data_IF_122563258891
#
_entry.id   IF_122563258891
#
_cell.length_a   1.000
_cell.length_b   1.000
_cell.length_c   1.000
_cell.angle_alpha   90.00
_cell.angle_beta   90.00
_cell.angle_gamma   90.00
#
_symmetry.space_group_name_H-M   'P 1'
#
loop_
_entity.id
_entity.type
_entity.pdbx_description
1 polymer ?
#
# COMPACT_ATOMS: atom_id res chain seq x y z
N UNK A 1 14.54 -15.74 -9.68
CA UNK A 1 14.35 -14.14 -9.63
C UNK A 1 13.26 -13.91 -8.86
N UNK A 2 13.23 -12.97 -7.89
CA UNK A 2 11.82 -12.55 -6.89
C UNK A 2 11.22 -11.85 -7.87
N UNK A 3 10.02 -12.02 -7.54
CA UNK A 3 8.90 -10.36 -8.08
C UNK A 3 7.88 -10.17 -7.21
N UNK A 4 7.83 -8.89 -7.05
CA UNK A 4 6.98 -8.01 -6.47
C UNK A 4 6.19 -7.17 -7.41
N UNK A 5 5.07 -6.88 -6.39
CA UNK A 5 4.16 -6.16 -7.10
C UNK A 5 3.96 -4.84 -6.15
N UNK A 6 3.95 -3.93 -6.52
CA UNK A 6 4.01 -2.54 -4.96
C UNK A 6 2.61 -1.70 -5.04
N UNK A 7 1.72 -1.56 -5.25
CA UNK A 7 0.10 -0.45 -5.71
C UNK A 7 0.60 0.58 -4.65
N UNK A 8 0.40 2.09 -5.34
CA UNK A 8 0.80 2.97 -4.98
C UNK A 8 2.70 3.33 -4.91
N UNK A 9 3.24 2.86 -5.76
CA UNK A 9 4.70 2.58 -5.83
C UNK A 9 4.91 4.39 -6.62
N UNK A 10 4.10 5.28 -6.62
CA UNK A 10 4.77 6.22 -6.88
C UNK A 10 4.75 7.70 -5.50
N UNK A 11 3.93 6.63 -4.43
CA UNK A 11 3.67 7.28 -2.93
C UNK A 11 5.42 7.43 -2.39
N UNK A 12 5.50 8.21 -1.09
CA UNK A 12 6.56 8.15 -0.06
C UNK A 12 6.59 7.05 0.47
N UNK A 13 5.81 6.20 1.00
CA UNK A 13 6.53 4.78 1.80
C UNK A 13 6.45 3.50 0.15
N UNK A 14 5.43 3.60 -0.42
CA UNK A 14 5.58 3.06 -1.68
C UNK A 14 6.72 3.01 -2.81
N UNK A 15 7.74 4.04 -2.66
CA UNK A 15 8.58 4.51 -3.22
C UNK A 15 9.90 3.70 -2.35
N UNK A 16 10.19 3.43 -1.57
CA UNK A 16 10.65 2.90 -0.29
C UNK A 16 10.81 1.87 -0.49
N UNK A 17 9.68 1.27 -0.21
CA UNK A 17 9.61 -0.25 -0.02
C UNK A 17 9.99 -0.50 -1.78
N UNK A 18 9.88 0.17 -2.98
CA UNK A 18 10.31 0.04 -3.94
C UNK A 18 12.09 -0.26 -3.73
N UNK A 19 12.94 0.72 -3.77
CA UNK A 19 14.25 0.95 -3.19
C UNK A 19 14.78 -0.32 -2.27
N UNK A 20 13.84 -0.44 -1.34
CA UNK A 20 14.48 -1.73 -0.27
C UNK A 20 13.96 -3.33 -0.68
N UNK A 21 13.21 -3.44 -1.84
CA UNK A 21 12.89 -4.61 -2.46
C UNK A 21 13.90 -4.68 -3.40
N UNK A 22 14.54 -3.57 -4.23
CA UNK A 22 15.62 -3.85 -5.25
C UNK A 22 16.86 -4.14 -5.04
N UNK A 23 16.80 -3.00 -3.49
CA UNK A 23 18.51 -3.76 -2.87
C UNK A 23 18.29 -4.81 -2.56
N UNK A 24 17.32 -5.81 -2.19
CA UNK A 24 17.02 -6.81 -1.87
C UNK A 24 17.43 -8.08 -2.92
N UNK A 25 17.42 -7.67 -4.05
CA UNK A 25 17.65 -8.38 -5.15
C UNK A 25 16.32 -8.35 -6.32
N UNK A 26 15.04 -7.91 -5.89
CA UNK A 26 13.37 -8.07 -6.57
C UNK A 26 13.84 -7.40 -7.84
N UNK A 27 12.76 -8.06 -8.45
CA UNK A 27 12.50 -7.49 -9.61
C UNK A 27 10.62 -6.82 -9.21
N UNK A 28 10.23 -5.88 -9.95
CA UNK A 28 9.56 -5.03 -9.42
C UNK A 28 7.93 -4.94 -10.48
N UNK A 29 7.01 -4.89 -10.39
CA UNK A 29 5.57 -3.81 -10.73
C UNK A 29 5.38 -3.21 -10.24
N UNK A 30 5.53 -1.78 -10.48
CA UNK A 30 5.55 -0.53 -10.09
C UNK A 30 4.05 -0.18 -10.44
N UNK A 31 2.83 0.11 -9.31
CA UNK A 31 1.93 0.23 -9.85
C UNK A 31 1.95 2.04 -9.33
N UNK A 32 1.26 2.75 -10.31
CA UNK A 32 0.38 4.22 -9.83
C UNK A 32 -0.82 4.57 -10.78
N UNK A 33 -0.78 5.30 -10.50
CA UNK A 33 -2.29 6.19 -11.43
C UNK A 33 -2.06 7.42 -11.88
N UNK A 34 -1.67 8.53 -11.17
CA UNK A 34 -1.23 10.22 -12.18
C UNK A 34 0.03 10.46 -11.65
N UNK A 35 0.70 10.18 -11.12
CA UNK A 35 2.29 10.56 -11.18
C UNK A 35 3.27 9.83 -12.15
N UNK A 36 3.01 10.32 -13.05
CA UNK A 36 3.80 9.46 -13.80
C UNK A 36 5.43 9.80 -14.11
N UNK A 37 4.88 11.16 -13.70
CA UNK A 37 7.12 11.35 -13.87
C UNK A 37 7.83 11.20 -13.07
N UNK A 38 7.26 10.70 -11.70
CA UNK A 38 7.99 10.12 -10.41
C UNK A 38 7.90 8.93 -10.53
N UNK A 39 7.03 8.11 -11.15
CA UNK A 39 7.12 6.50 -11.07
C UNK A 39 8.33 6.27 -12.43
N UNK A 40 8.57 7.12 -13.21
CA UNK A 40 9.62 6.94 -14.64
C UNK A 40 10.69 7.12 -13.69
N UNK A 41 10.90 8.44 -13.23
CA UNK A 41 12.40 8.97 -12.20
C UNK A 41 12.72 7.49 -11.47
N UNK A 42 11.75 6.97 -10.41
CA UNK A 42 11.95 5.92 -9.75
C UNK A 42 12.32 4.57 -10.76
N UNK A 43 11.91 4.61 -11.22
CA UNK A 43 12.45 2.99 -12.42
C UNK A 43 13.68 3.62 -13.01
N UNK A 44 13.84 4.69 -13.58
CA UNK A 44 15.11 4.60 -14.20
C UNK A 44 16.12 4.56 -13.18
N UNK A 45 15.93 5.32 -11.78
CA UNK A 45 16.90 5.17 -10.45
C UNK A 45 17.05 3.47 -10.17
N UNK A 46 16.31 2.71 -9.87
CA UNK A 46 16.11 1.33 -9.48
C UNK A 46 16.78 0.55 -10.80
N UNK A 47 16.43 0.93 -12.30
CA UNK A 47 17.29 0.41 -13.36
C UNK A 47 18.97 0.74 -13.52
N UNK A 48 19.38 1.58 -12.87
CA UNK A 48 20.68 2.13 -13.06
C UNK A 48 21.68 1.55 -12.02
N UNK A 49 20.96 1.49 -10.68
CA UNK A 49 21.26 0.68 -9.35
C UNK A 49 21.41 -0.55 -10.01
N UNK A 50 19.93 -1.16 -10.57
CA UNK A 50 20.61 -2.50 -10.36
C UNK A 50 19.88 -3.54 -12.04
N UNK A 51 20.92 -3.12 -12.65
CA UNK A 51 20.49 -3.63 -14.08
C UNK A 51 20.32 -4.69 -14.42
N UNK A 52 20.38 -6.08 -13.22
CA UNK A 52 20.01 -7.44 -13.38
C UNK A 52 18.53 -7.75 -12.91
N UNK A 53 17.98 -6.59 -12.66
CA UNK A 53 16.62 -6.61 -12.26
C UNK A 53 16.12 -6.08 -13.45
N UNK A 54 14.38 -6.45 -13.22
CA UNK A 54 13.30 -5.88 -14.28
C UNK A 54 12.33 -4.58 -13.38
N UNK A 55 12.09 -3.44 -13.92
CA UNK A 55 11.47 -2.55 -13.05
C UNK A 55 10.20 -1.99 -14.25
N UNK A 56 9.22 -3.18 -14.15
CA UNK A 56 8.02 -2.31 -15.19
C UNK A 56 6.58 -1.87 -14.35
N UNK A 57 6.85 -0.51 -15.26
CA UNK A 57 5.72 0.11 -14.35
C UNK A 57 4.05 0.02 -14.69
N UNK A 58 3.07 0.35 -14.06
CA UNK A 58 1.70 -0.54 -14.85
C UNK A 58 0.77 1.12 -13.95
N UNK A 59 0.18 1.59 -15.14
CA UNK A 59 -0.75 2.61 -14.75
C UNK A 59 -2.52 2.01 -14.93
N UNK A 60 -3.14 2.09 -13.60
CA UNK A 60 -4.21 1.97 -13.62
C UNK A 60 -5.12 3.50 -12.10
N UNK A 61 -5.99 3.00 -12.70
CA UNK A 61 -7.22 3.57 -11.32
C UNK A 61 -7.61 2.40 -11.01
N UNK A 62 -7.52 2.40 -9.37
CA UNK A 62 -8.34 0.98 -8.17
C UNK A 62 -9.17 1.72 -7.87
N UNK A 63 -10.19 2.68 -8.01
CA UNK A 63 -11.37 2.76 -7.96
C UNK A 63 -12.09 2.31 -9.36
N UNK A 64 -11.60 1.68 -10.83
CA UNK A 64 -12.28 1.36 -11.99
C UNK A 64 -12.27 0.10 -11.28
N UNK A 65 -13.44 -0.73 -11.20
CA UNK A 65 -13.19 -2.25 -11.12
C UNK A 65 -13.13 -2.96 -12.36
N UNK A 66 -12.84 -2.61 -13.52
CA UNK A 66 -12.35 -3.25 -14.80
C UNK A 66 -11.11 -3.30 -15.02
N UNK A 67 -10.57 -2.72 -14.13
CA UNK A 67 -9.17 -2.56 -14.04
C UNK A 67 -8.11 -3.80 -13.37
N UNK A 68 -9.27 -4.56 -12.35
CA UNK A 68 -8.81 -5.14 -11.96
C UNK A 68 -8.15 -6.75 -12.69
N UNK A 69 -8.80 -6.84 -13.78
CA UNK A 69 -8.76 -7.96 -14.66
C UNK A 69 -7.22 -7.28 -15.53
N UNK A 70 -7.31 -6.17 -16.08
CA UNK A 70 -6.06 -5.33 -16.45
C UNK A 70 -4.47 -5.79 -16.02
N UNK A 71 -4.90 -5.36 -14.61
CA UNK A 71 -3.68 -5.09 -13.60
C UNK A 71 -3.27 -6.56 -13.28
N UNK A 72 -4.10 -7.86 -13.34
CA UNK A 72 -3.94 -9.07 -12.93
C UNK A 72 -3.54 -9.66 -14.68
N UNK A 73 -3.74 -9.69 -15.52
CA UNK A 73 -3.16 -9.79 -16.79
C UNK A 73 -1.92 -9.43 -17.14
N UNK A 74 -1.30 -8.11 -16.46
CA UNK A 74 -0.11 -7.56 -16.84
C UNK A 74 0.96 -8.21 -15.59
N UNK A 75 1.08 -9.27 -14.56
CA UNK A 75 1.46 -10.05 -14.13
C UNK A 75 1.76 -11.28 -14.93
N UNK A 76 2.87 -11.37 -15.38
CA UNK A 76 3.59 -12.69 -16.12
C UNK A 76 4.05 -13.26 -15.08
N UNK A 77 3.76 -14.59 -15.24
CA UNK A 77 4.70 -15.63 -14.56
C UNK A 77 4.40 -15.70 -12.77
N UNK A 78 5.51 -16.01 -11.90
CA UNK A 78 5.16 -16.52 -10.87
C UNK A 78 5.13 -14.97 -9.73
N UNK A 79 4.55 -14.80 -8.38
CA UNK A 79 4.47 -13.28 -8.09
C UNK A 79 5.11 -13.73 -6.28
N UNK A 80 5.74 -13.31 -5.85
CA UNK A 80 6.38 -14.02 -4.27
C UNK A 80 5.85 -12.06 -3.66
N UNK A 81 5.32 -11.27 -4.15
CA UNK A 81 5.00 -10.34 -2.57
C UNK A 81 3.99 -9.43 -3.66
N UNK A 82 2.88 -8.95 -2.61
CA UNK A 82 1.72 -8.38 -3.13
C UNK A 82 1.89 -7.35 -2.02
N UNK A 83 2.54 -6.10 -2.28
CA UNK A 83 2.17 -4.80 -1.50
C UNK A 83 1.50 -3.54 -1.64
N UNK A 84 0.10 -3.36 -0.61
CA UNK A 84 -0.49 -2.26 -1.09
C UNK A 84 0.01 -0.95 0.05
N UNK A 85 0.53 -0.16 -0.69
CA UNK A 85 1.19 1.06 -0.48
C UNK A 85 -0.42 2.19 -0.63
N UNK A 86 -0.97 2.13 -1.22
CA UNK A 86 -1.65 3.43 -1.91
C UNK A 86 -2.97 3.69 -0.89
N UNK A 87 -3.25 5.13 -0.66
CA UNK A 87 -4.15 5.12 0.01
C UNK A 87 -4.54 7.16 0.69
N UNK A 88 -5.91 6.93 0.53
CA UNK A 88 -6.00 8.70 0.88
C UNK A 88 -6.96 8.91 2.50
N UNK A 89 -6.80 9.67 2.51
CA UNK A 89 -7.91 9.86 3.94
C UNK A 89 -9.20 11.14 3.27
N UNK A 90 -9.49 11.52 4.41
CA UNK A 90 -10.88 12.58 4.15
C UNK A 90 -11.17 12.77 5.85
N UNK A 91 -10.36 14.31 6.14
CA UNK A 91 -10.38 14.79 7.56
C UNK A 91 -11.55 15.69 7.77
N UNK A 92 -12.78 15.23 8.52
CA UNK A 92 -13.90 16.02 9.13
C UNK A 92 -14.69 15.00 9.45
N UNK A 93 -15.38 15.87 9.85
CA UNK A 93 -16.49 15.03 10.68
C UNK A 93 -17.46 14.13 9.51
N UNK A 94 -17.80 12.59 10.16
CA UNK A 94 -18.37 11.87 9.55
C UNK A 94 -20.09 12.17 8.92
N UNK A 95 -20.49 12.93 9.47
CA UNK A 95 -21.56 13.11 8.77
C UNK A 95 -21.57 13.84 8.01
N UNK A 96 -20.53 15.01 7.34
CA UNK A 96 -19.67 15.63 6.29
C UNK A 96 -19.11 14.98 5.47
N UNK A 97 -19.05 14.30 5.72
CA UNK A 97 -18.05 13.20 4.79
C UNK A 97 -19.31 12.54 3.58
N UNK A 98 -18.84 12.97 2.25
CA UNK A 98 -19.45 13.00 1.25
C UNK A 98 -20.00 11.41 0.70
N UNK A 99 -20.80 10.78 0.22
CA UNK A 99 -21.07 9.55 -0.02
C UNK A 99 -19.65 9.33 -1.14
N UNK A 100 -19.67 9.84 -2.35
CA UNK A 100 -18.59 9.84 -3.38
C UNK A 100 -17.40 9.23 -2.69
N UNK A 101 -17.14 10.29 -1.56
CA UNK A 101 -15.96 10.11 -1.22
C UNK A 101 -15.46 9.17 -0.17
N UNK A 102 -16.63 8.57 0.42
CA UNK A 102 -16.38 7.41 1.50
C UNK A 102 -16.67 5.78 0.13
N UNK A 103 -17.58 5.81 -0.54
CA UNK A 103 -17.43 5.11 -1.94
C UNK A 103 -16.17 4.78 -2.44
N UNK A 104 -15.53 5.95 -2.62
CA UNK A 104 -14.27 6.06 -3.16
C UNK A 104 -13.17 5.45 -2.49
N UNK A 105 -13.02 5.84 -1.40
CA UNK A 105 -11.96 5.41 -0.18
C UNK A 105 -12.20 3.92 0.11
N UNK A 106 -13.49 3.14 0.33
CA UNK A 106 -13.80 1.83 0.59
C UNK A 106 -13.50 0.88 -0.86
N UNK A 107 -13.73 1.60 -1.77
CA UNK A 107 -12.96 0.43 -3.11
C UNK A 107 -11.79 0.38 -3.16
N UNK A 108 -11.19 1.87 -3.31
CA UNK A 108 -9.84 1.93 -3.68
C UNK A 108 -9.00 1.15 -2.83
N UNK A 109 -9.16 1.26 -1.41
CA UNK A 109 -8.34 0.77 -0.24
C UNK A 109 -8.64 -0.52 0.44
N UNK A 110 -10.04 -1.21 -0.03
CA UNK A 110 -10.32 -1.98 0.36
C UNK A 110 -11.12 -3.28 -0.36
N UNK A 111 -11.88 -2.88 -1.15
CA UNK A 111 -12.95 -3.80 -2.77
C UNK A 111 -11.92 -4.06 -3.32
N UNK A 112 -11.07 -3.35 -3.97
CA UNK A 112 -9.94 -3.50 -5.05
C UNK A 112 -9.08 -4.12 -4.70
N UNK A 113 -8.31 -3.47 -3.67
CA UNK A 113 -6.89 -4.72 -3.19
C UNK A 113 -7.45 -6.55 -2.42
N UNK A 114 -8.94 -6.39 -2.10
CA UNK A 114 -8.98 -7.89 -1.52
C UNK A 114 -9.21 -8.33 -3.05
N UNK A 115 -9.82 -8.29 -4.34
CA UNK A 115 -10.38 -8.35 -5.29
C UNK A 115 -8.97 -8.87 -6.33
N UNK A 116 -8.08 -7.96 -6.02
CA UNK A 116 -6.80 -8.70 -6.87
C UNK A 116 -6.14 -9.72 -6.12
N UNK A 117 -6.50 -9.66 -4.50
CA UNK A 117 -5.41 -10.46 -4.17
C UNK A 117 -6.69 -12.02 -3.86
N UNK A 118 -7.31 -12.09 -4.21
CA UNK A 118 -8.46 -12.93 -5.12
C UNK A 118 -8.08 -13.43 -6.05
N UNK A 119 -7.72 -12.55 -7.10
CA UNK A 119 -7.43 -12.73 -8.65
C UNK A 119 -5.75 -13.31 -8.63
N UNK A 120 -5.03 -13.08 -7.79
CA UNK A 120 -3.36 -13.17 -7.60
C UNK A 120 -3.01 -14.43 -6.85
N UNK A 121 -4.07 -15.09 -6.05
CA UNK A 121 -3.82 -16.29 -5.21
C UNK A 121 -2.61 -17.35 -5.44
N UNK A 122 -3.21 -17.79 -6.61
CA UNK A 122 -2.57 -19.00 -7.67
C UNK A 122 -1.51 -19.21 -7.67
N UNK A 123 -0.81 -17.51 -8.70
CA UNK A 123 0.04 -16.92 -8.66
C UNK A 123 1.40 -16.93 -7.34
N UNK A 124 0.68 -16.36 -6.59
CA UNK A 124 1.24 -16.25 -4.94
C UNK A 124 1.87 -17.60 -5.08
N UNK A 125 0.73 -18.92 -5.26
CA UNK A 125 0.71 -19.91 -4.31
C UNK A 125 1.50 -20.90 -5.34
N UNK A 126 2.19 -20.58 -6.54
CA UNK A 126 3.32 -21.09 -7.18
C UNK A 126 4.68 -20.47 -7.21
N UNK A 127 4.29 -19.94 -5.93
CA UNK A 127 5.30 -19.52 -5.21
C UNK A 127 6.59 -20.26 -4.55
N UNK A 128 7.84 -20.26 -4.14
CA UNK A 128 8.12 -20.96 -3.00
C UNK A 128 7.49 -20.35 -1.79
N UNK A 129 7.67 -19.39 -1.65
CA UNK A 129 6.83 -18.67 -0.48
C UNK A 129 5.75 -17.33 -1.02
N UNK A 130 4.59 -17.57 -0.33
CA UNK A 130 3.74 -15.84 -0.87
C UNK A 130 3.99 -14.77 0.20
N UNK A 131 3.70 -13.68 -0.40
CA UNK A 131 3.36 -12.58 0.96
C UNK A 131 2.74 -11.61 0.59
N UNK A 132 1.85 -11.22 1.14
CA UNK A 132 0.94 -10.25 1.32
C UNK A 132 0.83 -9.12 2.34
N UNK A 133 1.47 -7.81 2.00
CA UNK A 133 1.45 -6.79 2.93
C UNK A 133 0.73 -5.51 2.66
N UNK A 134 -0.38 -5.23 3.78
CA UNK A 134 -1.02 -4.21 3.56
C UNK A 134 -0.06 -3.02 4.35
N UNK A 135 -0.13 -1.76 4.15
CA UNK A 135 -0.34 -0.51 5.05
C UNK A 135 -1.51 -0.42 5.67
N UNK A 136 -1.61 -0.32 6.47
CA UNK A 136 -2.67 -0.02 7.47
C UNK A 136 -2.32 1.42 8.17
N UNK A 137 -3.01 1.16 9.55
CA UNK A 137 -2.90 2.24 10.45
C UNK A 137 -3.32 2.24 11.48
N UNK A 138 -2.46 2.94 12.42
CA UNK A 138 -2.87 2.52 14.01
C UNK A 138 -4.22 2.94 14.45
N UNK A 139 -4.88 3.90 13.42
CA UNK A 139 -6.11 4.13 13.46
C UNK A 139 -7.34 3.39 12.73
N UNK A 140 -6.57 1.77 12.88
CA UNK A 140 -7.30 0.57 12.24
C UNK A 140 -7.76 -0.01 13.40
N UNK A 141 -7.01 0.15 14.57
CA UNK A 141 -7.05 -0.46 15.66
C UNK A 141 -7.88 0.53 17.19
N UNK A 142 -7.53 1.68 17.09
CA UNK A 142 -7.71 2.90 18.25
C UNK A 142 -8.88 3.84 17.66
N UNK A 143 -9.12 3.81 16.32
CA UNK A 143 -10.08 4.63 15.55
C UNK A 143 -9.14 5.87 15.40
N UNK A 144 -9.48 7.04 14.73
CA UNK A 144 -9.64 8.89 15.27
C UNK A 144 -10.87 9.23 14.89
N UNK A 145 -11.56 10.30 14.88
CA UNK A 145 -11.65 11.11 15.28
C UNK A 145 -11.81 12.26 14.30
N UNK A 146 -12.42 12.28 13.32
CA UNK A 146 -12.19 13.13 12.15
C UNK A 146 -12.12 12.45 11.00
N UNK A 147 -11.91 11.16 11.10
CA UNK A 147 -11.16 9.91 10.01
C UNK A 147 -11.93 8.30 10.20
N UNK A 148 -13.28 8.65 10.37
CA UNK A 148 -13.93 8.21 10.69
C UNK A 148 -14.13 6.76 9.83
N UNK A 149 -14.28 7.21 8.61
CA UNK A 149 -14.11 6.51 6.36
C UNK A 149 -12.82 5.58 6.89
N UNK A 150 -11.68 6.48 7.43
CA UNK A 150 -10.28 5.82 6.90
C UNK A 150 -10.06 4.71 8.21
N UNK A 151 -10.37 5.48 9.31
CA UNK A 151 -10.76 3.89 10.48
C UNK A 151 -10.70 2.89 10.09
N UNK A 152 -12.36 3.46 9.78
CA UNK A 152 -13.26 1.62 9.08
C UNK A 152 -12.20 1.27 8.22
N UNK A 153 -11.88 1.69 7.23
CA UNK A 153 -11.33 0.78 5.95
C UNK A 153 -9.62 -0.38 6.54
N UNK A 154 -8.88 0.97 7.04
CA UNK A 154 -8.33 0.28 7.73
C UNK A 154 -8.23 -0.88 8.84
N UNK A 155 -8.59 -0.90 9.52
CA UNK A 155 -9.63 -1.87 10.80
C UNK A 155 -10.29 -3.31 10.00
N UNK A 156 -10.61 -2.92 8.72
CA UNK A 156 -11.13 -3.99 7.99
C UNK A 156 -9.96 -4.30 6.90
N UNK A 157 -8.71 -4.09 6.62
CA UNK A 157 -8.05 -4.52 6.51
C UNK A 157 -7.16 -5.31 7.37
N UNK A 158 -7.07 -5.13 8.66
CA UNK A 158 -6.57 -5.90 9.72
C UNK A 158 -7.19 -7.24 10.39
N UNK A 159 -8.65 -7.15 10.13
CA UNK A 159 -9.37 -7.99 9.96
C UNK A 159 -9.62 -9.14 9.01
N UNK A 160 -9.37 -8.49 8.00
CA UNK A 160 -9.27 -9.43 6.37
C UNK A 160 -8.11 -10.45 6.83
N UNK A 161 -6.80 -9.66 7.09
CA UNK A 161 -5.16 -10.48 6.92
C UNK A 161 -5.41 -10.98 7.86
N UNK A 162 -5.73 -11.21 9.21
CA UNK A 162 -5.89 -12.16 10.29
C UNK A 162 -6.93 -13.18 9.80
N UNK A 163 -7.68 -13.16 9.17
CA UNK A 163 -8.81 -14.15 8.78
C UNK A 163 -8.11 -14.99 7.04
N UNK A 164 -7.90 -14.20 6.04
CA UNK A 164 -7.15 -14.97 4.96
C UNK A 164 -6.10 -15.37 5.17
N UNK A 165 -5.13 -15.06 6.17
CA UNK A 165 -3.83 -15.76 6.37
C UNK A 165 -3.84 -17.19 7.05
N UNK A 166 -5.13 -17.39 7.88
CA UNK A 166 -5.26 -18.71 8.05
C UNK A 166 -6.06 -19.62 6.63
N UNK A 167 -7.04 -18.90 6.02
CA UNK A 167 -7.16 -19.37 5.06
C UNK A 167 -6.31 -20.54 3.73
N UNK A 168 -5.30 -19.18 3.73
CA UNK A 168 -3.81 -19.79 2.77
C UNK A 168 -2.86 -20.00 3.48
N UNK A 169 -2.36 -20.26 5.10
CA UNK A 169 -1.35 -20.97 4.93
C UNK A 169 -0.91 -22.14 4.30
N UNK A 170 -1.50 -23.08 4.03
CA UNK A 170 -1.44 -24.33 3.73
C UNK A 170 -0.99 -24.25 2.19
N UNK A 171 -0.85 -22.63 1.83
CA UNK A 171 -0.31 -22.49 0.31
C UNK A 171 0.80 -21.80 0.80
N UNK A 172 1.53 -21.63 1.77
CA UNK A 172 2.76 -21.21 2.17
C UNK A 172 2.94 -19.43 1.87
N UNK A 173 1.31 -19.05 1.83
CA UNK A 173 1.05 -17.93 1.89
C UNK A 173 1.22 -16.83 3.31
N UNK A 174 1.85 -15.74 3.49
CA UNK A 174 1.29 -14.97 4.55
C UNK A 174 0.49 -13.78 4.28
N UNK A 175 -0.05 -13.29 5.15
CA UNK A 175 -0.97 -12.19 5.14
C UNK A 175 -0.59 -11.37 5.98
N UNK A 176 -0.20 -9.89 6.09
CA UNK A 176 0.21 -8.89 7.39
C UNK A 176 -0.12 -7.41 6.72
N UNK A 177 -0.41 -6.70 8.10
CA UNK A 177 -0.81 -5.51 8.03
C UNK A 177 0.62 -5.10 8.83
N UNK A 178 1.23 -4.01 8.08
CA UNK A 178 2.06 -2.45 8.90
C UNK A 178 1.53 -1.40 9.57
N UNK A 179 0.89 -1.61 10.70
CA UNK A 179 0.32 -0.34 11.22
C UNK A 179 0.86 0.97 11.53
N UNK A 180 1.33 2.05 10.51
CA UNK A 180 2.10 2.95 10.80
C UNK A 180 1.32 4.07 11.80
N UNK A 181 1.80 4.42 12.42
CA UNK A 181 1.44 6.03 13.43
C UNK A 181 1.27 7.25 12.59
N UNK A 182 1.74 8.12 12.57
CA UNK A 182 1.92 9.84 11.73
C UNK A 182 3.52 9.25 11.12
N UNK A 183 3.24 9.27 9.56
CA UNK A 183 4.44 9.56 9.17
C UNK A 183 5.03 11.00 7.95
N UNK A 184 5.89 10.89 7.98
CA UNK A 184 6.36 12.05 7.59
C UNK A 184 6.15 12.18 5.96
N UNK A 185 4.57 12.33 4.99
CA UNK A 185 4.89 12.10 4.04
C UNK A 185 3.48 13.55 3.55
N UNK A 186 3.41 13.16 1.75
CA UNK A 186 2.50 14.49 1.35
C UNK A 186 1.43 13.99 2.06
N UNK A 187 0.62 13.06 2.17
CA UNK A 187 -0.62 13.04 2.85
C UNK A 187 -0.90 13.73 4.60
N UNK A 188 0.27 14.25 5.06
CA UNK A 188 0.25 14.64 6.19
C UNK A 188 0.43 16.30 6.24
N UNK A 189 0.92 16.85 5.52
CA UNK A 189 1.33 18.13 4.36
C UNK A 189 -0.13 19.16 4.81
N UNK A 190 -1.00 18.57 5.05
CA UNK A 190 -2.25 19.33 5.35
C UNK A 190 -2.21 20.09 6.15
N UNK A 191 -1.04 19.85 7.32
CA UNK A 191 -1.32 20.06 8.82
C UNK A 191 0.21 21.46 8.86
N UNK A 192 -0.30 22.17 9.11
CA UNK A 192 0.47 23.27 9.73
C UNK A 192 1.74 22.95 10.59
N UNK A 193 2.74 23.70 10.74
CA UNK A 193 3.74 23.32 11.36
C UNK A 193 3.31 23.45 13.30
N UNK A 194 2.50 24.31 13.69
CA UNK A 194 2.04 24.08 15.26
C UNK A 194 0.68 23.00 15.50
N UNK A 195 0.65 22.67 14.33
CA UNK A 195 -0.41 21.44 14.63
C UNK A 195 0.28 19.80 14.37
N UNK A 196 1.45 19.96 13.28
CA UNK A 196 2.55 18.77 13.74
C UNK A 196 3.12 19.09 15.08
N UNK A 197 3.53 20.13 15.71
CA UNK A 197 4.25 20.33 16.96
C UNK A 197 3.07 19.55 17.90
N UNK A 198 2.40 20.09 18.14
CA UNK A 198 0.95 19.15 18.72
C UNK A 198 0.91 17.82 18.23
N UNK A 199 0.72 17.33 17.35
CA UNK A 199 0.53 15.84 16.64
C UNK A 199 2.26 15.11 17.56
N UNK A 200 3.48 15.37 17.05
CA UNK A 200 4.67 15.44 17.65
C UNK A 200 4.33 15.54 19.42
N UNK A 201 3.80 16.00 20.00
CA UNK A 201 3.88 15.44 21.07
C UNK A 201 2.86 14.72 21.87
N UNK A 202 1.94 14.38 21.54
CA UNK A 202 1.45 13.18 21.44
C UNK A 202 1.89 11.59 21.22
N UNK A 203 2.91 12.06 20.28
CA UNK A 203 3.70 10.77 19.88
C UNK A 203 4.85 10.26 20.74
N UNK A 204 4.70 9.08 21.45
CA UNK A 204 5.36 8.79 22.72
C UNK A 204 7.39 8.61 22.22
N UNK A 205 7.39 8.77 21.18
CA UNK A 205 9.01 8.79 21.09
C UNK A 205 9.19 10.36 19.89
N UNK A 206 7.99 11.34 20.23
CA UNK A 206 8.16 13.01 19.97
C UNK A 206 8.68 13.44 18.31
N UNK A 207 8.17 12.26 17.29
CA UNK A 207 7.78 12.94 16.19
C UNK A 207 7.13 11.61 15.07
N UNK A 208 7.31 12.35 13.87
CA UNK A 208 6.71 11.54 12.60
C UNK A 208 7.88 10.87 12.25
N UNK A 209 7.35 9.03 12.19
CA UNK A 209 8.25 8.54 11.22
C UNK A 209 8.79 8.84 9.65
N UNK A 210 9.80 8.39 9.56
CA UNK A 210 10.52 8.66 8.28
C UNK A 210 9.52 7.42 7.30
N UNK A 211 9.49 7.40 5.94
CA UNK A 211 9.06 6.24 4.79
C UNK A 211 9.83 5.19 5.00
N UNK A 212 11.07 5.36 5.27
CA UNK A 212 12.15 4.73 5.42
C UNK A 212 12.15 4.10 6.56
N UNK A 213 11.51 3.93 7.56
CA UNK A 213 11.07 3.29 9.05
C UNK A 213 10.44 2.58 8.78
N UNK A 214 9.04 2.73 7.95
CA UNK A 214 8.24 1.84 7.61
C UNK A 214 8.52 0.69 6.25
N UNK A 215 9.46 1.05 5.62
CA UNK A 215 9.75 0.25 4.51
C UNK A 215 10.37 -0.73 4.92
N UNK A 216 10.78 -0.90 5.98
CA UNK A 216 12.35 -1.64 6.83
C UNK A 216 11.77 -2.87 7.02
#
# INVERSE_FOLDING_TARGET
>A
MKWALIFGASGDIGSKVAEDLADAGWSLYLHYYQNREKIDEISQKLFKKHPKQDFITLQYDMTDADNISKICDSIFGKLNAVVFSEGTTYYGLFSELSPDNLDMMITMQLRTPLRIVQSLQDKLAESEFGRIVFVGSVYGGAGSAMEVGYSTVKGALSAFSRAYAKEVASLGITVNVIAPGAVDTQMNKIFSESEKADIDAEIPIGRFASPDEISY
#
